data_IF_648552013851
#
_entry.id   IF_648552013851
#
_cell.length_a   1.000
_cell.length_b   1.000
_cell.length_c   1.000
_cell.angle_alpha   90.00
_cell.angle_beta   90.00
_cell.angle_gamma   90.00
#
_symmetry.space_group_name_H-M   'P 1'
#
loop_
_entity.id
_entity.type
_entity.pdbx_description
1 polymer ?
#
# COMPACT_ATOMS: atom_id res chain seq x y z
N UNK A 1 18.64 14.49 -5.54
CA UNK A 1 17.26 14.13 -4.77
C UNK A 1 16.59 12.90 -5.48
N UNK A 2 17.27 11.83 -5.60
CA UNK A 2 17.01 10.23 -5.84
C UNK A 2 15.92 9.34 -5.14
N UNK A 3 15.22 9.90 -3.88
CA UNK A 3 14.51 9.14 -3.29
C UNK A 3 13.18 9.49 -3.06
N UNK A 4 12.83 10.19 -4.08
CA UNK A 4 11.34 10.34 -4.49
C UNK A 4 10.96 9.11 -5.64
N UNK A 5 11.89 8.29 -6.20
CA UNK A 5 11.22 7.75 -7.08
C UNK A 5 10.90 6.16 -6.72
N UNK A 6 10.93 5.76 -5.62
CA UNK A 6 10.76 4.60 -5.03
C UNK A 6 10.11 4.40 -3.55
N UNK A 7 9.10 5.50 -3.61
CA UNK A 7 8.79 5.95 -2.23
C UNK A 7 7.25 4.84 -1.70
N UNK A 8 6.49 4.56 -2.95
CA UNK A 8 5.30 3.33 -3.28
C UNK A 8 6.13 2.08 -2.50
N UNK A 9 7.31 1.66 -3.47
CA UNK A 9 7.94 0.02 -3.09
C UNK A 9 8.56 0.57 -1.79
N UNK A 10 9.30 1.42 -1.25
CA UNK A 10 9.61 1.30 0.17
C UNK A 10 8.21 1.51 1.28
N UNK A 11 7.34 2.05 0.72
CA UNK A 11 5.94 2.33 2.00
C UNK A 11 5.62 0.48 1.97
N UNK A 12 5.46 0.42 0.58
CA UNK A 12 4.70 -1.39 0.82
C UNK A 12 5.50 -2.21 1.40
N UNK A 13 7.20 -2.20 0.68
CA UNK A 13 8.16 -2.82 1.52
C UNK A 13 7.78 -3.05 3.23
N UNK A 14 8.18 -1.27 3.75
CA UNK A 14 8.08 -1.46 5.14
C UNK A 14 7.06 -2.18 5.54
N UNK A 15 5.82 -1.56 5.60
CA UNK A 15 4.24 -2.27 5.71
C UNK A 15 4.31 -4.17 5.62
N UNK A 16 5.06 -4.80 4.54
CA UNK A 16 5.00 -6.25 4.35
C UNK A 16 6.01 -6.58 5.37
N UNK A 17 7.53 -5.48 5.94
CA UNK A 17 8.55 -6.29 6.96
C UNK A 17 6.86 -6.25 8.62
N UNK A 18 6.87 -5.53 8.41
CA UNK A 18 6.29 -4.61 9.59
C UNK A 18 5.30 -5.98 9.94
N UNK A 19 4.12 -6.43 8.67
CA UNK A 19 3.40 -7.64 8.64
C UNK A 19 4.07 -9.14 9.46
N UNK A 20 5.14 -9.39 8.61
CA UNK A 20 5.54 -10.18 8.91
C UNK A 20 6.31 -10.19 9.95
N UNK A 21 6.85 -8.96 10.83
CA UNK A 21 7.26 -9.40 12.34
C UNK A 21 5.86 -9.48 13.20
N UNK A 22 5.03 -8.92 12.86
CA UNK A 22 3.57 -9.00 13.99
C UNK A 22 2.79 -10.36 13.83
N UNK A 23 3.31 -11.21 12.62
CA UNK A 23 2.80 -12.07 12.37
C UNK A 23 4.02 -13.42 12.86
N UNK A 24 5.32 -13.10 12.66
CA UNK A 24 6.35 -14.10 13.72
C UNK A 24 5.92 -13.69 15.12
N UNK A 25 5.45 -12.89 15.79
CA UNK A 25 4.99 -12.70 17.22
C UNK A 25 3.96 -13.41 17.75
N UNK A 26 3.04 -12.86 16.94
CA UNK A 26 1.66 -13.85 17.39
C UNK A 26 1.45 -15.27 16.60
N UNK A 27 1.81 -15.84 15.71
CA UNK A 27 1.68 -16.86 15.22
C UNK A 27 2.36 -18.08 15.72
N UNK A 28 3.52 -17.91 16.76
CA UNK A 28 3.56 -19.28 17.51
C UNK A 28 3.04 -18.86 17.97
N UNK A 29 1.98 -18.05 19.17
CA UNK A 29 1.40 -18.33 20.22
C UNK A 29 -0.27 -19.08 19.93
N UNK A 30 -0.81 -18.74 18.99
CA UNK A 30 -1.92 -19.54 18.32
C UNK A 30 -1.32 -20.52 17.60
N UNK A 31 -0.13 -21.35 17.25
CA UNK A 31 0.10 -22.11 16.86
C UNK A 31 0.01 -23.40 18.30
N UNK A 32 0.94 -22.69 19.23
CA UNK A 32 1.48 -23.59 20.58
C UNK A 32 0.16 -23.60 21.19
N UNK A 33 -0.93 -23.17 21.18
CA UNK A 33 -2.41 -23.16 21.72
C UNK A 33 -3.25 -24.36 20.66
N UNK A 34 -2.97 -24.43 19.89
CA UNK A 34 -3.16 -25.48 19.12
C UNK A 34 -2.87 -26.89 19.44
N UNK A 35 -1.18 -27.00 19.33
CA UNK A 35 -0.30 -27.74 19.54
C UNK A 35 -0.54 -28.53 21.12
N UNK A 36 -0.92 -27.81 22.03
CA UNK A 36 -1.60 -27.78 23.25
C UNK A 36 -2.81 -28.64 23.44
N UNK A 37 -3.49 -28.68 22.52
CA UNK A 37 -4.72 -29.13 22.68
C UNK A 37 -4.52 -30.25 21.81
N UNK A 38 -4.21 -30.94 20.92
CA UNK A 38 -3.44 -31.94 20.83
C UNK A 38 -2.34 -32.96 21.63
N UNK A 39 -2.10 -32.11 22.34
CA UNK A 39 -1.24 -33.04 23.63
C UNK A 39 0.68 -32.48 23.14
N UNK A 40 0.53 -32.13 22.30
CA UNK A 40 2.32 -31.90 22.10
C UNK A 40 2.89 -30.58 22.83
N UNK A 41 4.15 -30.59 22.82
CA UNK A 41 5.31 -29.50 23.18
C UNK A 41 5.10 -28.39 22.35
N UNK A 42 5.19 -27.53 23.32
CA UNK A 42 5.30 -26.28 22.36
C UNK A 42 6.22 -26.05 21.25
N UNK A 43 6.25 -25.22 20.25
CA UNK A 43 7.54 -25.10 19.37
C UNK A 43 8.00 -23.49 19.78
N UNK A 44 9.37 -23.10 19.78
CA UNK A 44 10.59 -22.64 19.93
C UNK A 44 10.14 -21.21 18.74
N UNK A 45 10.06 -20.02 19.09
CA UNK A 45 10.27 -19.35 18.02
C UNK A 45 10.76 -19.16 16.57
N UNK A 46 12.20 -19.69 16.58
CA UNK A 46 12.94 -20.03 15.88
C UNK A 46 12.34 -21.19 14.97
N UNK A 47 12.08 -21.95 15.69
CA UNK A 47 11.38 -23.60 15.04
C UNK A 47 10.25 -23.37 14.54
N UNK A 48 9.38 -22.27 15.12
CA UNK A 48 8.21 -21.94 14.14
C UNK A 48 8.22 -21.31 12.67
N UNK A 49 9.13 -20.17 12.86
CA UNK A 49 9.60 -19.67 11.52
C UNK A 49 9.99 -19.93 10.12
N UNK A 50 10.78 -20.93 10.94
CA UNK A 50 11.34 -21.97 10.15
C UNK A 50 10.45 -22.91 9.50
N UNK A 51 9.21 -23.33 9.76
CA UNK A 51 8.17 -23.93 9.74
C UNK A 51 7.67 -24.06 8.33
N UNK A 52 7.06 -24.82 7.90
CA UNK A 52 6.43 -24.87 6.64
C UNK A 52 4.59 -24.72 7.14
N UNK A 53 4.08 -24.54 8.44
CA UNK A 53 2.87 -23.64 8.53
C UNK A 53 3.22 -22.49 8.49
N UNK A 54 4.49 -21.80 9.02
CA UNK A 54 4.32 -20.06 8.93
C UNK A 54 4.38 -19.90 7.57
N UNK A 55 5.51 -20.59 6.75
CA UNK A 55 5.27 -20.11 5.32
C UNK A 55 3.85 -20.51 4.57
N UNK A 56 3.61 -21.20 4.54
CA UNK A 56 1.84 -21.45 4.52
C UNK A 56 0.98 -20.28 4.35
N UNK A 57 0.94 -20.12 5.96
CA UNK A 57 0.04 -18.77 6.80
C UNK A 57 0.74 -17.74 5.91
N UNK A 58 1.66 -17.28 5.59
CA UNK A 58 2.48 -16.32 5.02
C UNK A 58 1.94 -15.87 3.73
N UNK A 59 2.11 -17.22 2.60
CA UNK A 59 1.85 -17.31 1.12
C UNK A 59 0.27 -17.40 1.07
N UNK A 60 -0.75 -18.23 1.89
CA UNK A 60 -1.97 -18.20 1.66
C UNK A 60 -2.67 -17.36 2.95
N UNK A 61 -1.89 -16.14 3.01
CA UNK A 61 -2.73 -14.89 3.52
C UNK A 61 -3.85 -14.26 3.01
N UNK A 62 -4.94 -15.16 2.73
CA UNK A 62 -5.95 -14.55 1.92
C UNK A 62 -7.33 -14.24 2.84
N UNK A 63 -7.10 -13.45 4.11
CA UNK A 63 -7.78 -12.78 5.10
C UNK A 63 -7.57 -11.34 4.80
N UNK A 64 -6.39 -11.14 4.50
CA UNK A 64 -5.52 -9.77 4.39
C UNK A 64 -5.84 -9.22 2.89
N UNK A 65 -6.43 -10.01 1.99
CA UNK A 65 -6.54 -9.92 0.41
C UNK A 65 -7.40 -8.63 -0.14
N UNK A 66 -8.18 -7.98 1.21
CA UNK A 66 -9.35 -7.23 0.68
C UNK A 66 -8.37 -5.81 1.64
N UNK A 67 -7.50 -6.07 2.59
CA UNK A 67 -6.84 -5.16 3.44
C UNK A 67 -5.91 -4.30 2.74
N UNK A 68 -5.09 -5.02 1.36
CA UNK A 68 -3.27 -5.26 1.30
C UNK A 68 -4.50 -4.37 -0.05
N UNK A 69 -6.05 -4.95 -0.69
CA UNK A 69 -6.14 -4.10 -2.01
C UNK A 69 -6.61 -2.53 -1.30
N UNK A 70 -7.12 -2.42 -0.56
CA UNK A 70 -7.63 -1.42 0.20
C UNK A 70 -6.36 -0.26 0.61
N UNK A 71 -5.49 -0.87 0.85
CA UNK A 71 -3.68 0.07 1.00
C UNK A 71 -3.37 0.16 0.20
N UNK A 72 -3.47 -0.80 -0.77
CA UNK A 72 -3.19 -0.45 -2.10
C UNK A 72 -3.83 1.07 -2.79
N UNK A 73 -5.05 0.81 -3.25
CA UNK A 73 -6.10 1.91 -3.43
C UNK A 73 -5.37 3.41 -2.32
N UNK A 74 -5.58 3.23 -1.40
CA UNK A 74 -5.34 4.48 -0.50
C UNK A 74 -4.37 5.09 -0.81
N UNK A 75 -2.72 4.13 -1.05
CA UNK A 75 -1.09 4.30 -1.38
C UNK A 75 -1.32 5.05 -2.64
N UNK A 76 -1.90 4.43 -3.47
CA UNK A 76 -1.92 5.00 -4.94
C UNK A 76 -2.60 6.41 -4.68
N UNK A 77 -3.55 7.08 -3.80
CA UNK A 77 -4.18 8.30 -3.93
C UNK A 77 -3.27 9.09 -3.23
N UNK A 78 -2.30 8.52 -2.45
CA UNK A 78 -1.21 9.68 -1.57
C UNK A 78 -0.14 9.62 -2.09
N UNK A 79 0.48 8.83 -2.74
CA UNK A 79 2.12 8.55 -3.13
C UNK A 79 2.18 8.53 -4.33
N UNK A 80 2.11 9.90 -5.19
CA UNK A 80 2.67 10.26 -6.47
C UNK A 80 3.54 9.33 -6.74
N UNK A 81 3.28 8.26 -7.63
CA UNK A 81 4.58 7.66 -8.29
C UNK A 81 5.24 8.40 -9.75
N UNK A 82 6.66 8.62 -10.11
CA UNK A 82 7.00 9.68 -11.06
C UNK A 82 7.13 7.90 -12.22
N UNK A 83 6.12 7.81 -12.78
CA UNK A 83 5.90 7.38 -14.23
C UNK A 83 4.53 5.85 -14.73
N UNK A 84 3.64 6.09 -13.82
CA UNK A 84 2.61 5.48 -14.35
C UNK A 84 1.75 6.47 -15.09
N UNK A 85 1.52 5.93 -16.25
CA UNK A 85 0.77 6.65 -17.19
C UNK A 85 -0.50 7.17 -16.42
N UNK A 86 -1.18 7.10 -15.57
CA UNK A 86 -2.03 7.43 -14.44
C UNK A 86 -1.74 8.62 -13.35
N UNK A 87 -0.27 8.61 -13.41
CA UNK A 87 0.06 9.52 -11.88
C UNK A 87 0.47 11.45 -12.65
N UNK A 88 0.18 12.09 -12.32
CA UNK A 88 1.04 13.05 -12.53
C UNK A 88 2.65 13.01 -12.00
N UNK A 89 3.30 13.79 -12.32
CA UNK A 89 4.91 13.52 -12.56
C UNK A 89 5.01 14.86 -11.11
N UNK A 90 6.19 13.95 -10.38
CA UNK A 90 6.72 15.47 -9.32
C UNK A 90 6.97 16.31 -9.64
N UNK A 91 6.16 17.44 -9.19
CA UNK A 91 6.49 19.03 -9.52
C UNK A 91 5.26 19.10 -9.98
N UNK A 92 4.19 18.74 -10.30
CA UNK A 92 2.73 18.71 -10.62
C UNK A 92 1.83 18.52 -9.61
N UNK A 93 2.23 18.50 -8.45
CA UNK A 93 1.12 18.38 -6.96
C UNK A 93 0.08 19.16 -7.05
N UNK A 94 -0.62 18.52 -7.53
CA UNK A 94 -2.28 20.12 -7.37
C UNK A 94 -3.32 20.43 -8.64
N UNK A 95 -4.16 20.66 -8.75
CA UNK A 95 -4.90 21.41 -9.72
C UNK A 95 -3.32 22.33 -10.53
N UNK A 96 -3.61 21.53 -11.74
CA UNK A 96 -2.52 22.31 -12.91
C UNK A 96 -2.58 23.99 -12.81
N UNK A 97 -1.98 24.57 -13.36
CA UNK A 97 -2.17 26.33 -13.76
C UNK A 97 -3.72 26.26 -14.42
N UNK A 98 -4.20 27.42 -14.23
CA UNK A 98 -4.90 27.44 -14.79
C UNK A 98 -5.17 27.64 -16.39
N UNK A 99 -4.21 28.43 -16.76
CA UNK A 99 -3.28 27.79 -18.62
C UNK A 99 -3.73 26.21 -19.13
N UNK A 100 -3.14 25.76 -17.96
CA UNK A 100 -2.85 23.91 -18.47
C UNK A 100 -4.33 23.59 -18.36
N UNK A 101 -4.97 24.11 -17.53
CA UNK A 101 -6.39 23.57 -17.15
C UNK A 101 -7.26 24.05 -18.45
N UNK A 102 -7.28 25.09 -18.84
CA UNK A 102 -8.18 25.76 -19.87
C UNK A 102 -9.61 26.26 -18.52
N UNK A 103 -8.98 27.53 -17.81
CA UNK A 103 -9.59 27.67 -17.17
C UNK A 103 -9.76 28.97 -16.93
N UNK A 104 -10.84 29.80 -16.08
CA UNK A 104 -10.98 31.10 -16.10
C UNK A 104 -10.56 31.87 -17.22
N UNK A 105 -9.39 32.93 -17.37
CA UNK A 105 -8.97 33.83 -18.39
C UNK A 105 -8.65 33.07 -19.50
N UNK A 106 -7.96 32.06 -19.37
CA UNK A 106 -7.48 30.81 -20.82
C UNK A 106 -8.57 29.52 -20.89
N UNK A 107 -9.76 29.86 -20.63
CA UNK A 107 -10.73 29.23 -20.99
C UNK A 107 -11.16 28.90 -23.12
N UNK A 108 -11.66 28.28 -23.34
CA UNK A 108 -11.97 28.09 -24.71
C UNK A 108 -13.09 28.61 -25.32
N UNK A 109 -13.28 28.88 -26.35
CA UNK A 109 -14.27 29.85 -26.69
C UNK A 109 -15.44 28.45 -26.30
N UNK A 110 -15.17 27.33 -26.53
CA UNK A 110 -16.51 26.04 -26.87
C UNK A 110 -16.46 25.53 -25.18
N UNK A 111 -15.57 26.41 -24.17
CA UNK A 111 -15.51 25.70 -23.02
C UNK A 111 -17.09 25.72 -22.27
N UNK A 112 -17.67 24.75 -21.60
CA UNK A 112 -18.60 25.28 -20.63
C UNK A 112 -18.64 26.17 -19.77
N UNK A 113 -19.85 27.23 -19.05
CA UNK A 113 -19.97 28.40 -18.24
C UNK A 113 -19.21 28.35 -17.21
N UNK A 114 -19.30 26.71 -16.45
CA UNK A 114 -18.72 26.75 -14.82
C UNK A 114 -17.34 26.87 -15.18
N UNK A 115 -16.72 25.84 -16.29
CA UNK A 115 -15.24 26.57 -16.84
C UNK A 115 -14.13 28.04 -16.84
N UNK A 116 -15.63 28.91 -17.48
CA UNK A 116 -14.93 30.28 -17.48
C UNK A 116 -15.27 31.05 -16.07
N UNK A 117 -15.66 30.56 -15.19
CA UNK A 117 -15.81 30.74 -13.58
C UNK A 117 -15.06 30.84 -12.67
N UNK A 118 -14.27 29.81 -13.21
CA UNK A 118 -13.32 29.63 -11.72
C UNK A 118 -12.35 31.20 -12.06
N UNK A 119 -11.96 31.69 -10.89
CA UNK A 119 -11.07 32.44 -9.84
C UNK A 119 -10.19 31.98 -9.59
#
# INVERSE_FOLDING_TARGET
MRMRQHELSTAFGSLFVLALIGQSITGPIEFNEKEASHGAPPVGWGEFITSSEFVVDVAENRQYEYLQLFLFILATIWLVQKGSPESKKPGEEGLGTDEEQLVGEHARPDSPKWAKAAD
#
